data_IF_208141277722
#
_entry.id   IF_208141277722
#
_cell.length_a   1.000
_cell.length_b   1.000
_cell.length_c   1.000
_cell.angle_alpha   90.00
_cell.angle_beta   90.00
_cell.angle_gamma   90.00
#
_symmetry.space_group_name_H-M   'P 1'
#
loop_
_entity.id
_entity.type
_entity.pdbx_description
1 polymer ?
#
# COMPACT_ATOMS: atom_id res chain seq x y z
N UNK A 1 17.62 10.98 -7.48
CA UNK A 1 18.49 10.14 -6.50
C UNK A 1 16.68 9.24 -5.72
N UNK A 2 15.89 10.01 -5.21
CA UNK A 2 14.77 9.01 -4.76
C UNK A 2 14.09 8.00 -5.39
N UNK A 3 13.53 8.68 -6.80
CA UNK A 3 12.64 7.90 -7.70
C UNK A 3 13.47 6.09 -7.62
N UNK A 4 14.20 5.22 -7.27
CA UNK A 4 14.98 4.13 -7.82
C UNK A 4 14.79 3.94 -6.31
N UNK A 5 14.56 4.22 -4.55
CA UNK A 5 13.97 3.98 -3.62
C UNK A 5 12.79 4.34 -3.86
N UNK A 6 11.79 4.83 -4.28
CA UNK A 6 10.31 4.75 -4.39
C UNK A 6 9.85 3.27 -5.16
N UNK A 7 10.20 3.02 -6.04
CA UNK A 7 10.19 1.97 -7.13
C UNK A 7 10.28 1.00 -5.80
N UNK A 8 11.98 0.78 -5.21
CA UNK A 8 11.44 -0.37 -4.39
C UNK A 8 10.41 -0.46 -3.61
N UNK A 9 10.17 0.52 -2.67
CA UNK A 9 9.53 1.01 -1.84
C UNK A 9 7.95 0.42 -2.30
N UNK A 10 7.32 0.65 -3.48
CA UNK A 10 6.33 0.45 -4.36
C UNK A 10 6.42 -1.34 -4.20
N UNK A 11 7.31 -1.61 -4.48
CA UNK A 11 7.72 -3.25 -4.88
C UNK A 11 7.61 -4.00 -3.71
N UNK A 12 7.88 -3.55 -2.31
CA UNK A 12 7.88 -3.81 -1.64
C UNK A 12 6.01 -4.32 -0.60
N UNK A 13 5.83 -3.31 -1.21
CA UNK A 13 4.65 -2.96 -1.09
C UNK A 13 3.46 -4.06 -1.63
N UNK A 14 3.55 -3.77 -2.87
CA UNK A 14 2.93 -4.98 -3.63
C UNK A 14 2.78 -6.72 -3.66
N UNK A 15 4.50 -6.75 -3.23
CA UNK A 15 5.25 -8.14 -2.89
C UNK A 15 3.64 -8.51 -1.37
N UNK A 16 4.38 -7.64 -0.41
CA UNK A 16 3.42 -7.65 1.04
C UNK A 16 1.93 -7.60 0.80
N UNK A 17 1.34 -7.26 0.03
CA UNK A 17 -0.45 -7.48 -0.82
C UNK A 17 -0.44 -8.54 -1.18
N UNK A 18 0.32 -8.70 -2.09
CA UNK A 18 0.51 -10.84 -2.84
C UNK A 18 0.72 -11.71 -1.82
N UNK A 19 1.46 -11.38 -0.50
CA UNK A 19 1.84 -12.62 0.17
C UNK A 19 0.47 -12.62 1.08
N UNK A 20 -0.01 -11.50 1.58
CA UNK A 20 -1.07 -11.15 2.51
C UNK A 20 -2.21 -11.88 2.36
N UNK A 21 -2.57 -11.64 0.80
CA UNK A 21 -3.76 -11.67 -0.26
C UNK A 21 -3.98 -13.27 -0.30
N UNK A 22 -2.70 -13.93 -0.67
CA UNK A 22 -2.34 -15.51 -0.52
C UNK A 22 -2.97 -15.94 0.73
N UNK A 23 -2.06 -15.33 1.60
CA UNK A 23 -2.13 -16.29 2.82
C UNK A 23 -3.53 -16.15 3.97
N UNK A 24 -4.35 -15.22 3.14
CA UNK A 24 -5.95 -15.20 3.85
C UNK A 24 -6.80 -15.73 2.81
N UNK A 25 -6.84 -15.63 1.19
CA UNK A 25 -7.18 -16.63 0.58
C UNK A 25 -6.87 -18.30 0.99
N UNK A 26 -5.64 -18.77 1.58
CA UNK A 26 -5.47 -20.35 2.15
C UNK A 26 -5.90 -20.52 3.29
N UNK A 27 -5.99 -19.65 3.86
CA UNK A 27 -6.88 -19.49 5.67
C UNK A 27 -8.31 -19.70 4.84
N UNK A 28 -9.20 -18.69 4.20
CA UNK A 28 -10.45 -18.82 3.88
C UNK A 28 -10.39 -20.78 3.07
N UNK A 29 -9.70 -20.70 2.53
CA UNK A 29 -10.19 -22.25 1.62
C UNK A 29 -10.15 -23.36 2.68
N UNK A 30 -8.87 -23.18 3.54
CA UNK A 30 -8.43 -24.45 4.41
C UNK A 30 -10.06 -24.00 5.37
N UNK A 31 -10.73 -23.03 5.96
CA UNK A 31 -11.31 -22.79 6.59
C UNK A 31 -12.62 -22.83 6.48
N UNK A 32 -13.52 -23.05 5.06
CA UNK A 32 -14.39 -23.37 4.27
C UNK A 32 -15.14 -22.03 4.28
N UNK A 33 -14.43 -20.88 5.14
CA UNK A 33 -14.92 -19.59 5.43
C UNK A 33 -14.07 -18.30 5.17
N UNK A 34 -14.79 -17.22 5.09
CA UNK A 34 -14.10 -16.06 4.19
C UNK A 34 -13.28 -15.81 5.86
N UNK A 35 -11.77 -15.82 5.91
CA UNK A 35 -11.06 -15.29 6.90
C UNK A 35 -9.99 -14.70 6.29
N UNK A 36 -10.27 -13.40 6.99
CA UNK A 36 -9.54 -12.27 6.53
C UNK A 36 -8.64 -12.00 7.88
N UNK A 37 -7.47 -11.48 7.71
CA UNK A 37 -6.72 -10.96 8.89
C UNK A 37 -6.24 -9.50 8.87
N UNK A 38 -6.84 -9.00 10.10
CA UNK A 38 -6.75 -7.62 9.90
C UNK A 38 -5.35 -7.40 10.07
N UNK A 39 -4.93 -5.84 9.59
CA UNK A 39 -4.07 -5.29 9.46
C UNK A 39 -3.17 -4.64 10.80
N UNK A 40 -4.36 -4.40 11.79
CA UNK A 40 -4.47 -4.09 13.50
C UNK A 40 -3.56 -5.29 14.41
N UNK A 41 -3.97 -7.01 13.54
CA UNK A 41 -3.44 -7.89 14.33
C UNK A 41 -1.44 -8.29 13.77
N UNK A 42 -1.75 -8.30 12.53
CA UNK A 42 -0.25 -8.12 11.97
C UNK A 42 0.67 -7.41 12.70
N UNK A 43 -0.25 -5.70 12.27
CA UNK A 43 0.91 -4.50 13.59
C UNK A 43 1.57 -5.18 15.12
N UNK A 44 -0.05 -5.40 15.77
CA UNK A 44 -0.29 -5.88 17.16
C UNK A 44 1.13 -7.35 17.16
N UNK A 45 1.50 -7.96 16.40
CA UNK A 45 2.74 -9.43 16.38
C UNK A 45 4.36 -8.79 16.07
N UNK A 46 4.09 -7.35 15.21
CA UNK A 46 5.39 -7.02 14.74
C UNK A 46 5.62 -6.09 15.77
N UNK A 47 5.07 -5.29 16.80
CA UNK A 47 5.31 -4.71 17.84
C UNK A 47 5.18 -5.33 18.90
N UNK A 48 5.41 -6.56 19.08
CA UNK A 48 5.27 -7.28 19.96
C UNK A 48 4.10 -6.80 21.36
N UNK A 49 2.86 -6.84 20.74
CA UNK A 49 2.20 -5.74 21.53
C UNK A 49 0.62 -5.68 21.58
N UNK A 50 -0.40 -5.84 22.43
CA UNK A 50 -1.29 -6.21 22.43
C UNK A 50 -2.15 -5.42 21.81
N UNK A 51 -3.25 -5.37 21.39
CA UNK A 51 -4.39 -5.20 19.83
C UNK A 51 -4.75 -3.44 20.72
N UNK A 52 -4.96 -3.62 22.15
CA UNK A 52 -5.44 -2.87 23.05
C UNK A 52 -4.24 -1.70 23.39
N UNK A 53 -2.90 -2.01 23.60
CA UNK A 53 -2.17 -0.89 23.65
C UNK A 53 -1.50 -0.38 22.74
N UNK A 54 -1.74 -0.65 21.48
CA UNK A 54 -1.90 -0.53 19.70
C UNK A 54 -2.92 0.81 19.74
N UNK A 55 -4.27 0.60 20.06
CA UNK A 55 -4.99 1.51 19.95
C UNK A 55 -4.97 2.50 20.93
N UNK A 56 -4.83 2.88 22.18
CA UNK A 56 -4.83 3.40 23.17
C UNK A 56 -3.09 4.21 22.66
N UNK A 57 -2.24 3.58 22.06
CA UNK A 57 -1.30 4.54 21.47
C UNK A 57 -1.60 5.44 20.51
N UNK A 58 -2.51 5.00 19.39
CA UNK A 58 -3.18 5.75 18.64
C UNK A 58 -3.73 6.84 19.41
N UNK A 59 -4.62 6.27 20.43
CA UNK A 59 -5.32 7.90 20.76
C UNK A 59 -4.97 8.72 21.42
N UNK A 60 -3.70 8.24 21.89
CA UNK A 60 -2.52 9.37 22.18
C UNK A 60 -2.17 10.00 21.54
N UNK A 61 -1.35 9.53 20.34
CA UNK A 61 -0.84 10.40 19.02
C UNK A 61 -1.68 11.36 18.18
N UNK A 62 -2.74 10.65 18.46
CA UNK A 62 -3.79 11.80 17.54
C UNK A 62 -5.19 12.23 17.70
N UNK A 63 -5.69 13.12 17.17
CA UNK A 63 -7.00 13.62 18.24
C UNK A 63 -8.28 12.59 17.59
N UNK A 64 -9.19 12.06 18.99
CA UNK A 64 -10.00 11.54 18.81
C UNK A 64 -10.85 11.48 17.68
N UNK A 65 -11.40 12.40 16.39
CA UNK A 65 -11.35 12.12 15.65
C UNK A 65 -10.80 11.64 14.47
N UNK A 66 -9.28 11.22 15.01
CA UNK A 66 -8.68 10.96 13.74
C UNK A 66 -7.93 9.74 14.27
N UNK A 67 -8.02 9.21 15.50
CA UNK A 67 -7.94 8.20 16.14
C UNK A 67 -8.83 7.13 15.82
N UNK A 68 -10.22 7.72 15.64
CA UNK A 68 -11.09 6.71 15.70
C UNK A 68 -10.87 6.21 14.57
N UNK A 69 -10.77 7.10 13.02
CA UNK A 69 -11.03 6.88 11.65
C UNK A 69 -9.69 5.95 11.97
N UNK A 70 -8.80 5.80 12.52
CA UNK A 70 -7.58 5.16 12.19
C UNK A 70 -7.08 3.56 12.52
N UNK A 71 -8.22 3.74 14.10
CA UNK A 71 -8.37 2.20 14.23
C UNK A 71 -9.53 1.77 13.86
N UNK A 72 -10.59 2.26 12.45
CA UNK A 72 -11.12 1.90 11.68
C UNK A 72 -9.92 1.34 10.80
N UNK A 73 -9.47 2.22 10.49
CA UNK A 73 -8.48 1.79 8.72
C UNK A 73 -7.36 0.93 8.99
N UNK A 74 -7.14 0.34 10.13
CA UNK A 74 -5.94 -0.35 10.93
C UNK A 74 -7.02 -1.94 10.99
N UNK A 75 -8.16 -2.28 10.55
CA UNK A 75 -9.25 -3.12 11.09
C UNK A 75 -9.16 -3.69 9.84
N UNK A 76 -9.26 -2.81 8.53
CA UNK A 76 -9.42 -3.64 7.06
C UNK A 76 -8.37 -4.76 6.79
N UNK A 77 -8.76 -5.56 6.11
CA UNK A 77 -7.63 -6.29 5.48
C UNK A 77 -6.34 -5.60 5.50
N UNK A 78 -5.22 -6.50 5.01
CA UNK A 78 -4.19 -6.24 5.35
C UNK A 78 -3.19 -5.92 4.06
N UNK A 79 -3.87 -7.02 2.57
CA UNK A 79 -3.31 -6.32 2.02
C UNK A 79 -4.06 -5.56 0.98
N UNK A 80 -5.39 -4.75 1.32
CA UNK A 80 -6.05 -3.63 1.27
C UNK A 80 -5.32 -2.07 1.61
N UNK A 81 -4.66 -2.52 2.81
CA UNK A 81 -4.33 -1.07 3.18
C UNK A 81 -2.66 -1.57 2.66
N UNK A 82 -2.39 -2.39 2.01
CA UNK A 82 -0.91 -2.75 1.31
C UNK A 82 -1.41 -2.04 -0.42
N UNK A 83 -2.07 -2.99 -0.80
CA UNK A 83 -2.37 -2.44 -2.42
C UNK A 83 -2.74 -0.67 -2.21
N UNK A 84 -3.39 -0.40 -1.48
CA UNK A 84 -4.05 1.54 -1.52
C UNK A 84 -2.37 2.03 -1.24
N UNK A 85 -1.17 1.56 -0.44
CA UNK A 85 -0.26 2.34 -0.16
C UNK A 85 0.49 2.43 -1.54
N UNK A 86 0.33 1.19 -1.88
CA UNK A 86 1.18 0.67 -3.27
C UNK A 86 0.77 2.01 -4.24
N UNK A 87 -0.54 2.06 -4.81
CA UNK A 87 -0.97 2.82 -5.70
C UNK A 87 -1.10 4.37 -5.23
N UNK A 88 -0.93 4.50 -4.52
CA UNK A 88 -0.77 6.12 -3.73
C UNK A 88 0.65 6.82 -4.16
N UNK A 89 1.24 5.31 -3.64
CA UNK A 89 3.13 5.96 -3.47
C UNK A 89 3.62 6.00 -5.31
N UNK A 90 2.67 4.77 -6.30
CA UNK A 90 2.85 4.71 -7.63
C UNK A 90 2.83 5.82 -7.92
N UNK A 91 1.34 6.34 -8.03
CA UNK A 91 0.62 7.83 -8.16
C UNK A 91 1.37 8.99 -7.94
N UNK A 92 1.59 8.93 -6.84
CA UNK A 92 3.11 10.47 -6.48
C UNK A 92 4.06 10.29 -7.16
N UNK A 93 4.80 9.16 -7.62
CA UNK A 93 5.64 8.77 -8.28
C UNK A 93 5.92 8.96 -9.60
N UNK A 94 4.17 9.05 -10.24
CA UNK A 94 4.15 9.22 -11.78
C UNK A 94 4.52 10.82 -12.60
N UNK A 95 5.66 10.60 -12.77
CA UNK A 95 5.85 12.06 -13.49
C UNK A 95 5.30 11.58 -15.04
N UNK A 96 4.45 12.50 -15.86
CA UNK A 96 3.75 12.62 -16.95
C UNK A 96 4.87 12.44 -17.83
N UNK A 97 4.93 11.52 -19.06
CA UNK A 97 6.07 10.81 -20.05
C UNK A 97 5.78 12.23 -20.59
N UNK A 98 6.77 12.80 -20.67
CA UNK A 98 7.09 14.06 -21.49
C UNK A 98 6.46 13.71 -22.81
N UNK A 99 5.84 14.78 -23.52
CA UNK A 99 5.17 14.11 -24.99
C UNK A 99 6.31 13.89 -26.15
N UNK A 100 6.52 12.74 -26.59
CA UNK A 100 7.32 12.59 -27.58
C UNK A 100 7.53 13.59 -28.23
N UNK A 101 8.72 14.08 -28.36
CA UNK A 101 8.98 14.56 -29.37
C UNK A 101 8.90 14.68 -30.51
N UNK A 102 7.59 15.34 -30.95
CA UNK A 102 7.52 15.10 -32.69
C UNK A 102 8.80 15.33 -33.80
N UNK A 103 9.27 13.92 -34.45
CA UNK A 103 10.04 13.69 -34.75
C UNK A 103 9.31 14.45 -36.13
N UNK A 104 10.35 15.90 -36.25
CA UNK A 104 9.75 16.85 -37.74
C UNK A 104 10.44 16.45 -38.70
N UNK A 105 10.08 15.73 -39.47
CA UNK A 105 10.89 15.24 -41.14
C UNK A 105 11.01 16.50 -41.58
N UNK A 106 12.49 17.29 -41.59
CA UNK A 106 12.34 17.99 -42.49
C UNK A 106 13.33 17.63 -43.50
N UNK A 107 12.65 16.42 -44.87
CA UNK A 107 13.03 16.05 -45.58
C UNK A 107 13.69 17.21 -46.70
N UNK A 108 14.78 17.65 -46.62
CA UNK A 108 14.73 18.56 -47.58
C UNK A 108 14.21 18.88 -49.31
N UNK A 109 14.38 20.12 -49.48
CA UNK A 109 14.41 20.30 -51.21
C UNK A 109 16.24 19.93 -51.20
N UNK A 110 15.46 18.78 -52.35
CA UNK A 110 16.65 18.44 -53.50
C UNK A 110 16.31 19.73 -54.76
N UNK A 111 17.15 20.21 -54.42
CA UNK A 111 17.42 20.89 -56.04
C UNK A 111 17.34 19.74 -57.17
#
# INVERSE_FOLDING_TARGET
MFRPLVKLMIFIFVTLTCITLVVDGMRSVSASNLTINPFSKILAVFLHTDINSLNQFICSIMPSLLSSTCIILINFPAWLIFGILAITFYILSYEPRKPFHKISYQEGEYI
#
